data_IF_126527408652
#
_entry.id   IF_126527408652
#
_cell.length_a   1.000
_cell.length_b   1.000
_cell.length_c   1.000
_cell.angle_alpha   90.00
_cell.angle_beta   90.00
_cell.angle_gamma   90.00
#
_symmetry.space_group_name_H-M   'P 1'
#
loop_
_entity.id
_entity.type
_entity.pdbx_description
1 polymer ?
#
# COMPACT_ATOMS: atom_id res chain seq x y z
N UNK A 1 24.55 22.67 11.83
CA UNK A 1 24.12 21.42 12.78
C UNK A 1 22.98 20.86 12.10
N UNK A 2 22.63 19.84 11.33
CA UNK A 2 21.86 19.60 11.07
C UNK A 2 20.93 18.60 12.23
N UNK A 3 20.02 18.82 12.77
CA UNK A 3 19.42 18.27 14.58
C UNK A 3 18.23 17.58 13.63
N UNK A 4 18.21 16.11 14.35
CA UNK A 4 17.38 15.37 13.85
C UNK A 4 15.85 15.34 13.43
N UNK A 5 15.48 16.17 14.38
CA UNK A 5 14.04 16.94 14.16
C UNK A 5 14.12 17.70 12.90
N UNK A 6 15.22 18.12 12.38
CA UNK A 6 14.90 19.09 10.69
C UNK A 6 14.84 17.55 9.40
N UNK A 7 15.31 16.55 9.76
CA UNK A 7 15.35 15.50 8.76
C UNK A 7 13.88 14.40 9.20
N UNK A 8 13.42 14.14 10.23
CA UNK A 8 12.23 13.24 10.66
C UNK A 8 11.26 14.09 9.94
N UNK A 9 10.66 15.33 10.44
CA UNK A 9 9.81 16.19 10.26
C UNK A 9 9.74 15.90 8.30
N UNK A 10 10.72 16.22 7.42
CA UNK A 10 9.97 16.25 5.82
C UNK A 10 9.38 14.64 5.73
N UNK A 11 10.57 13.65 6.35
CA UNK A 11 10.12 12.39 6.17
C UNK A 11 9.02 11.66 6.79
N UNK A 12 8.75 12.18 7.70
CA UNK A 12 7.34 11.90 8.08
C UNK A 12 6.10 12.02 7.83
N UNK A 13 6.48 13.41 6.86
CA UNK A 13 5.12 14.07 5.88
C UNK A 13 5.34 13.13 4.61
N UNK A 14 6.63 12.91 3.95
CA UNK A 14 7.01 12.06 2.82
C UNK A 14 5.66 10.59 2.97
N UNK A 15 6.33 10.10 4.28
CA UNK A 15 5.46 8.59 4.56
C UNK A 15 4.26 9.10 4.81
N UNK A 16 3.42 9.97 5.40
CA UNK A 16 2.06 10.50 4.87
C UNK A 16 1.43 10.48 4.06
N UNK A 17 1.94 11.41 3.05
CA UNK A 17 1.46 11.76 1.63
C UNK A 17 1.32 10.58 0.90
N UNK A 18 2.72 9.50 1.14
CA UNK A 18 3.04 8.02 0.36
C UNK A 18 1.72 7.17 1.03
N UNK A 19 1.44 7.48 1.94
CA UNK A 19 0.68 6.08 2.55
C UNK A 19 -0.58 6.53 2.21
N UNK A 20 -1.05 7.70 2.34
CA UNK A 20 -2.37 8.30 2.10
C UNK A 20 -2.59 8.27 0.47
N UNK A 21 -1.59 7.93 -0.79
CA UNK A 21 -2.04 8.15 -2.00
C UNK A 21 -1.75 6.34 -2.28
N UNK A 22 -1.03 5.74 -1.69
CA UNK A 22 -1.28 4.37 -1.39
C UNK A 22 -2.97 3.65 -1.16
N UNK A 23 -2.68 4.21 0.01
CA UNK A 23 -4.64 4.26 0.42
C UNK A 23 -5.78 4.21 -0.40
N UNK A 24 -5.61 5.65 -1.02
CA UNK A 24 -6.34 6.08 -1.97
C UNK A 24 -6.12 5.04 -3.06
N UNK A 25 -5.54 4.52 -3.45
CA UNK A 25 -5.65 3.97 -4.76
C UNK A 25 -6.11 2.16 -4.68
N UNK A 26 -5.33 1.90 -3.05
CA UNK A 26 -5.67 0.44 -2.82
C UNK A 26 -7.63 0.77 -2.77
N UNK A 27 -8.12 1.97 -1.78
CA UNK A 27 -9.09 1.94 -1.88
C UNK A 27 -10.61 2.05 -3.13
N UNK A 28 -9.54 2.78 -4.05
CA UNK A 28 -10.32 2.54 -5.29
C UNK A 28 -10.77 1.16 -6.07
N UNK A 29 -9.73 0.46 -6.12
CA UNK A 29 -9.26 -0.81 -6.49
C UNK A 29 -10.87 -1.90 -5.49
N UNK A 30 -10.76 -1.61 -3.71
CA UNK A 30 -11.60 -2.29 -3.63
C UNK A 30 -12.73 -2.11 -3.35
N UNK A 31 -13.05 -0.81 -3.64
CA UNK A 31 -14.93 -0.56 -3.74
C UNK A 31 -15.03 -0.20 -5.12
N UNK A 32 -14.96 0.06 -6.57
CA UNK A 32 -15.43 0.11 -7.31
C UNK A 32 -14.85 -0.51 -8.79
N UNK A 33 -13.21 -0.74 -8.91
CA UNK A 33 -12.59 -0.92 -10.28
C UNK A 33 -13.14 -2.40 -10.05
N UNK A 34 -12.57 -3.05 -8.80
CA UNK A 34 -13.05 -4.64 -8.70
C UNK A 34 -14.29 -5.09 -9.05
N UNK A 35 -15.09 -4.16 -8.25
CA UNK A 35 -16.89 -4.24 -8.95
C UNK A 35 -17.18 -4.36 -10.31
N UNK A 36 -16.39 -2.85 -10.88
CA UNK A 36 -16.74 -3.24 -12.14
C UNK A 36 -16.15 -4.14 -13.40
N UNK A 37 -14.72 -4.23 -13.04
CA UNK A 37 -14.32 -5.45 -13.71
C UNK A 37 -15.26 -6.83 -13.67
N UNK A 38 -15.84 -7.09 -12.46
CA UNK A 38 -16.74 -8.19 -12.38
C UNK A 38 -17.57 -8.57 -12.92
N UNK A 39 -18.20 -7.22 -13.34
CA UNK A 39 -19.72 -6.86 -13.99
C UNK A 39 -18.84 -7.23 -15.47
N UNK A 40 -17.47 -7.91 -16.05
CA UNK A 40 -17.18 -7.86 -17.40
C UNK A 40 -17.21 -9.02 -17.75
N UNK A 41 -17.51 -9.76 -18.74
CA UNK A 41 -17.43 -11.13 -19.22
C UNK A 41 -15.80 -11.69 -18.74
N UNK A 42 -15.66 -12.73 -18.19
CA UNK A 42 -14.82 -12.95 -17.98
C UNK A 42 -12.80 -12.94 -18.13
N UNK A 43 -13.23 -13.08 -19.64
CA UNK A 43 -11.96 -13.09 -20.84
C UNK A 43 -12.03 -11.02 -20.77
N UNK A 44 -12.74 -9.93 -20.47
CA UNK A 44 -12.37 -8.70 -20.84
C UNK A 44 -12.13 -8.40 -19.38
N UNK A 45 -12.59 -8.96 -18.31
CA UNK A 45 -12.05 -8.99 -16.67
C UNK A 45 -10.69 -8.95 -16.34
N UNK A 46 -10.10 -10.35 -16.97
CA UNK A 46 -8.70 -10.91 -17.32
C UNK A 46 -7.79 -10.14 -18.22
N UNK A 47 -8.29 -9.96 -18.82
CA UNK A 47 -7.33 -9.08 -19.71
C UNK A 47 -7.35 -7.34 -19.51
N UNK A 48 -8.33 -6.68 -18.93
CA UNK A 48 -8.22 -5.45 -18.31
C UNK A 48 -7.44 -5.47 -17.32
N UNK A 49 -7.26 -6.51 -16.19
CA UNK A 49 -6.57 -6.83 -15.27
C UNK A 49 -4.90 -7.42 -14.93
N UNK A 50 -5.16 -8.15 -15.81
CA UNK A 50 -3.10 -7.86 -16.78
C UNK A 50 -2.75 -6.86 -17.18
N UNK A 51 -3.41 -6.18 -18.07
CA UNK A 51 -3.13 -4.63 -18.94
C UNK A 51 -2.82 -3.96 -17.52
N UNK A 52 -3.47 -3.58 -16.44
CA UNK A 52 -3.58 -2.90 -15.45
C UNK A 52 -2.35 -3.11 -14.22
N UNK A 53 -2.09 -4.86 -14.17
CA UNK A 53 -0.70 -5.13 -13.66
C UNK A 53 0.55 -4.70 -14.21
N UNK A 54 0.56 -5.24 -15.44
CA UNK A 54 1.56 -4.32 -16.21
C UNK A 54 1.81 -2.74 -16.40
N UNK A 55 0.97 -1.80 -16.59
CA UNK A 55 1.32 -0.34 -16.26
C UNK A 55 1.35 -0.10 -15.19
N UNK A 56 0.90 -0.55 -14.18
CA UNK A 56 0.90 0.04 -12.42
C UNK A 56 2.68 -0.61 -12.44
N UNK A 57 3.80 -1.00 -12.92
CA UNK A 57 4.48 -1.14 -12.94
C UNK A 57 5.36 0.00 -14.21
N UNK A 58 5.33 1.05 -13.34
CA UNK A 58 5.45 2.89 -13.84
C UNK A 58 6.69 3.50 -12.54
N UNK A 59 7.74 4.57 -12.99
CA UNK A 59 8.31 5.49 -11.86
C UNK A 59 7.63 5.83 -10.59
N UNK A 60 6.16 6.36 -11.57
CA UNK A 60 5.94 7.27 -9.98
C UNK A 60 5.06 6.41 -9.08
N UNK A 61 4.03 5.04 -9.41
CA UNK A 61 3.66 4.30 -8.87
C UNK A 61 4.95 3.34 -7.79
N UNK A 62 5.79 2.98 -8.53
CA UNK A 62 6.96 2.30 -7.89
C UNK A 62 7.62 3.38 -6.86
N UNK A 63 8.21 4.55 -6.67
CA UNK A 63 7.89 5.55 -6.30
C UNK A 63 7.33 5.85 -5.08
N UNK A 64 6.31 5.67 -5.18
CA UNK A 64 4.99 6.27 -4.04
C UNK A 64 5.01 4.77 -3.24
N UNK A 65 5.37 3.29 -3.67
CA UNK A 65 5.00 2.41 -3.02
C UNK A 65 6.35 2.13 -2.36
N UNK A 66 7.63 2.01 -2.79
CA UNK A 66 8.55 1.47 -2.46
C UNK A 66 9.61 3.15 -1.69
N UNK A 67 9.76 4.02 -2.14
CA UNK A 67 9.67 5.51 -1.33
C UNK A 67 9.58 5.59 -0.39
N UNK A 68 8.14 5.29 -0.09
CA UNK A 68 7.54 5.26 1.42
C UNK A 68 7.70 4.26 1.79
N UNK A 69 8.01 2.89 1.66
CA UNK A 69 8.49 1.75 2.31
C UNK A 69 9.96 2.21 3.19
N UNK A 70 10.85 2.83 1.88
CA UNK A 70 12.30 3.24 2.43
C UNK A 70 11.95 3.93 3.45
N UNK A 71 11.00 5.42 3.20
CA UNK A 71 10.96 5.81 4.40
C UNK A 71 10.17 5.57 5.68
N UNK A 72 9.55 4.62 5.82
CA UNK A 72 9.35 3.70 7.18
C UNK A 72 10.41 3.13 7.67
N UNK A 73 11.72 2.26 7.14
CA UNK A 73 12.42 1.44 7.59
C UNK A 73 13.20 2.46 7.98
N UNK A 74 13.47 4.01 7.48
CA UNK A 74 14.10 4.28 8.77
C UNK A 74 13.54 5.08 9.15
N UNK A 75 12.17 5.56 9.64
CA UNK A 75 11.37 5.90 10.25
C UNK A 75 11.41 4.94 11.97
N UNK A 76 11.07 3.52 11.48
CA UNK A 76 10.97 2.47 12.51
C UNK A 76 12.37 2.16 13.17
N UNK A 77 13.58 2.90 12.46
CA UNK A 77 14.65 3.11 13.33
C UNK A 77 15.07 3.90 14.21
N UNK A 78 14.66 5.20 13.55
CA UNK A 78 14.65 6.21 14.55
C UNK A 78 13.69 6.52 15.86
N UNK A 79 12.47 5.29 15.24
CA UNK A 79 11.43 5.36 16.34
C UNK A 79 12.12 4.42 18.00
N UNK A 80 12.82 3.63 17.51
CA UNK A 80 13.24 2.58 18.48
C UNK A 80 14.90 3.24 19.19
N UNK A 81 15.67 3.65 18.27
CA UNK A 81 16.66 4.80 18.64
C UNK A 81 16.11 6.03 19.67
N UNK A 82 15.27 6.58 19.75
CA UNK A 82 14.24 7.49 20.35
C UNK A 82 12.97 7.33 20.98
N UNK A 83 12.84 6.24 21.66
CA UNK A 83 11.48 5.75 21.95
C UNK A 83 10.67 6.54 23.26
N UNK A 84 11.76 7.29 23.73
CA UNK A 84 10.80 8.22 24.90
C UNK A 84 10.67 9.81 24.28
N UNK A 85 10.82 9.99 23.27
CA UNK A 85 10.43 11.12 22.21
C UNK A 85 8.83 11.08 22.41
N UNK A 86 7.86 12.21 22.28
CA UNK A 86 6.85 12.29 21.90
C UNK A 86 6.38 12.08 20.78
N UNK A 87 5.35 10.75 20.18
CA UNK A 87 5.34 10.71 19.13
C UNK A 87 5.91 9.29 18.15
N UNK A 88 6.75 8.36 19.15
CA UNK A 88 7.66 7.86 18.42
C UNK A 88 6.92 6.57 18.23
N UNK A 89 5.95 6.15 19.42
CA UNK A 89 5.07 4.97 19.38
C UNK A 89 4.18 5.35 18.17
N UNK A 90 3.49 6.35 17.39
CA UNK A 90 2.80 6.46 16.36
C UNK A 90 4.06 6.19 15.20
N UNK A 91 4.98 6.66 15.41
CA UNK A 91 6.13 6.38 13.85
C UNK A 91 6.32 5.26 13.61
N UNK A 92 6.58 4.19 14.99
CA UNK A 92 6.39 2.80 14.88
C UNK A 92 5.08 2.21 14.41
N UNK A 93 4.54 2.10 14.86
CA UNK A 93 2.87 1.62 14.49
C UNK A 93 2.66 1.78 12.90
N UNK A 94 2.76 3.20 12.54
CA UNK A 94 2.22 3.37 11.12
C UNK A 94 3.62 2.89 10.36
N UNK A 95 4.85 2.65 11.09
CA UNK A 95 6.01 2.38 9.33
C UNK A 95 5.56 0.67 9.76
N UNK A 96 5.28 0.11 10.61
CA UNK A 96 5.24 -1.19 11.02
C UNK A 96 4.02 -1.66 10.18
N UNK A 97 2.36 -1.02 10.21
CA UNK A 97 1.25 -0.82 9.39
C UNK A 97 1.82 -1.15 7.78
N UNK A 98 2.46 0.12 7.57
CA UNK A 98 2.67 0.12 5.81
C UNK A 98 3.74 -1.00 5.46
N UNK A 99 4.72 -1.15 6.49
CA UNK A 99 5.94 -2.15 5.56
C UNK A 99 5.21 -3.42 5.74
N UNK A 100 4.46 -4.46 6.53
CA UNK A 100 3.90 -5.19 7.09
C UNK A 100 2.07 -5.54 5.68
N UNK A 101 1.36 -4.31 6.31
CA UNK A 101 0.09 -4.50 5.55
C UNK A 101 -0.16 -3.88 4.30
N UNK A 102 1.17 -2.78 4.09
CA UNK A 102 0.86 -2.78 2.60
C UNK A 102 1.86 -3.46 1.45
N UNK A 103 3.31 -3.12 1.85
CA UNK A 103 4.26 -4.21 1.13
C UNK A 103 4.22 -5.40 1.28
N UNK A 104 4.29 -6.37 2.42
CA UNK A 104 4.16 -7.44 2.74
C UNK A 104 3.26 -7.94 2.23
N UNK A 105 1.41 -7.35 2.34
CA UNK A 105 0.58 -8.29 2.11
C UNK A 105 0.66 -8.20 0.26
N UNK A 106 0.96 -6.97 0.12
CA UNK A 106 1.85 -6.70 -1.77
C UNK A 106 2.13 -8.34 -2.43
N UNK A 107 3.02 -8.46 -1.87
CA UNK A 107 4.68 -9.26 -2.16
C UNK A 107 3.52 -10.41 -1.86
N UNK A 108 3.57 -10.68 -0.57
CA UNK A 108 3.22 -12.48 -0.38
C UNK A 108 1.54 -13.01 -0.48
N UNK A 109 0.78 -12.00 -0.72
CA UNK A 109 -0.49 -12.41 -1.44
C UNK A 109 -0.98 -12.07 -2.22
N UNK A 110 -1.16 -10.93 -2.58
CA UNK A 110 -1.44 -10.05 -4.15
C UNK A 110 -0.57 -10.53 -5.16
N UNK A 111 0.74 -10.10 -5.33
CA UNK A 111 1.64 -10.85 -6.27
C UNK A 111 1.61 -12.04 -6.86
N UNK A 112 1.56 -13.30 -6.07
CA UNK A 112 1.15 -14.58 -6.44
C UNK A 112 0.10 -14.45 -7.06
N UNK A 113 -0.88 -14.08 -6.85
CA UNK A 113 -1.99 -14.35 -7.89
C UNK A 113 -2.37 -13.30 -8.98
N UNK A 114 -1.33 -12.02 -9.04
CA UNK A 114 -1.18 -11.27 -9.92
C UNK A 114 -0.13 -12.08 -11.28
N UNK A 115 0.28 -12.84 -10.70
CA UNK A 115 1.71 -14.07 -11.40
C UNK A 115 0.49 -14.75 -12.26
N UNK A 116 -0.29 -15.70 -11.10
CA UNK A 116 -1.05 -16.78 -11.59
C UNK A 116 -1.93 -16.40 -12.95
N UNK A 117 -2.67 -15.14 -12.69
CA UNK A 117 -3.13 -14.34 -13.49
C UNK A 117 -2.61 -13.74 -14.77
N UNK A 118 -1.48 -13.61 -14.48
CA UNK A 118 -0.47 -13.31 -15.64
C UNK A 118 -0.40 -14.48 -16.84
N UNK A 119 -0.43 -15.55 -16.72
CA UNK A 119 0.07 -16.97 -17.41
C UNK A 119 -1.29 -17.42 -18.05
N UNK A 120 -2.38 -16.93 -17.85
CA UNK A 120 -3.68 -17.69 -18.43
C UNK A 120 -4.10 -16.89 -19.58
N UNK A 121 -4.89 -17.68 -20.52
CA UNK A 121 -5.47 -17.32 -21.44
C UNK A 121 -6.73 -16.34 -21.02
N UNK A 122 -7.27 -15.29 -21.22
CA UNK A 122 -8.62 -14.56 -21.02
C UNK A 122 -9.59 -15.49 -21.29
N UNK A 123 -9.31 -16.48 -22.09
CA UNK A 123 -10.67 -16.69 -23.19
C UNK A 123 -10.95 -18.21 -22.47
N UNK A 124 -9.96 -18.36 -22.06
CA UNK A 124 -10.08 -19.99 -21.65
C UNK A 124 -10.73 -20.59 -20.59
N UNK A 125 -11.37 -21.92 -20.25
CA UNK A 125 -12.40 -22.25 -19.06
C UNK A 125 -11.38 -22.33 -17.56
N UNK A 126 -9.85 -22.36 -18.11
CA UNK A 126 -9.01 -22.40 -16.63
C UNK A 126 -9.25 -20.29 -16.45
N UNK A 127 -8.94 -20.02 -17.17
CA UNK A 127 -8.92 -18.10 -16.91
C UNK A 127 -10.31 -18.18 -16.15
N UNK A 128 -11.68 -18.74 -16.55
CA UNK A 128 -12.71 -17.85 -15.95
C UNK A 128 -12.72 -18.95 -14.73
N UNK A 129 -12.17 -19.51 -14.42
CA UNK A 129 -12.50 -20.53 -12.70
C UNK A 129 -11.33 -19.76 -11.90
N UNK A 130 -10.25 -19.65 -12.62
CA UNK A 130 -9.19 -18.54 -12.06
C UNK A 130 -9.59 -17.00 -11.74
N UNK A 131 -10.52 -16.63 -12.43
CA UNK A 131 -10.91 -15.48 -12.10
C UNK A 131 -11.85 -15.21 -10.91
N UNK A 132 -12.84 -16.21 -11.18
CA UNK A 132 -14.03 -15.97 -9.94
C UNK A 132 -13.01 -16.40 -8.65
N UNK A 133 -11.66 -16.95 -8.51
CA UNK A 133 -11.13 -16.98 -7.23
C UNK A 133 -10.29 -15.37 -7.16
N UNK A 134 -9.81 -15.22 -8.10
CA UNK A 134 -9.09 -13.60 -8.15
C UNK A 134 -9.87 -12.62 -7.58
N UNK A 135 -11.49 -12.61 -7.98
CA UNK A 135 -12.05 -11.67 -7.91
C UNK A 135 -12.59 -11.57 -6.44
N UNK A 136 -12.21 -12.70 -5.26
CA UNK A 136 -13.12 -12.63 -3.97
C UNK A 136 -11.24 -12.44 -3.34
N UNK A 137 -10.29 -13.47 -3.63
CA UNK A 137 -8.76 -13.37 -2.39
C UNK A 137 -8.06 -12.31 -3.07
N UNK A 138 -8.39 -11.62 -3.91
CA UNK A 138 -7.22 -10.78 -4.17
C UNK A 138 -7.71 -9.54 -3.69
N UNK A 139 -9.27 -9.22 -3.64
CA UNK A 139 -9.89 -8.06 -3.87
C UNK A 139 -9.90 -8.18 -1.80
N UNK A 140 -9.98 -9.11 -1.26
CA UNK A 140 -10.01 -9.39 0.39
C UNK A 140 -8.87 -8.93 0.95
N UNK A 141 -7.65 -8.99 0.15
CA UNK A 141 -6.21 -8.64 0.89
C UNK A 141 -5.85 -7.56 0.33
N UNK A 142 -6.86 -7.11 -0.75
CA UNK A 142 -6.82 -5.54 -1.17
C UNK A 142 -7.40 -4.54 -0.03
N UNK A 143 -8.57 -4.95 0.71
CA UNK A 143 -8.80 -4.59 1.83
C UNK A 143 -7.90 -4.30 3.12
N UNK A 144 -7.06 -4.98 3.27
CA UNK A 144 -6.14 -5.29 3.78
C UNK A 144 -5.23 -3.97 4.00
N UNK A 145 -4.47 -3.87 2.51
CA UNK A 145 -3.63 -3.17 2.24
C UNK A 145 -4.74 -1.69 2.29
N UNK A 146 -5.56 -1.60 1.77
CA UNK A 146 -6.12 -0.35 2.21
C UNK A 146 -6.29 0.41 3.60
N UNK A 147 -6.83 -0.35 4.37
CA UNK A 147 -6.89 -0.55 5.29
C UNK A 147 -5.64 -0.17 6.55
N UNK A 148 -4.55 -0.66 6.42
CA UNK A 148 -3.32 -0.29 7.12
C UNK A 148 -2.63 0.88 6.36
N UNK A 149 -2.48 1.09 5.36
CA UNK A 149 -1.59 2.25 4.50
C UNK A 149 -2.57 3.46 5.24
N UNK A 150 -4.43 3.18 5.09
CA UNK A 150 -5.09 4.28 5.96
C UNK A 150 -4.56 4.79 7.25
N UNK A 151 -4.33 3.70 7.75
CA UNK A 151 -3.88 3.75 9.35
C UNK A 151 -2.47 4.19 9.59
N UNK A 152 -1.73 3.33 8.93
CA UNK A 152 -0.58 4.49 8.57
C UNK A 152 -0.45 5.81 8.63
N UNK A 153 -1.10 6.27 7.25
CA UNK A 153 -0.86 7.47 7.01
C UNK A 153 -1.83 8.34 8.13
N UNK A 154 -2.87 8.02 8.53
CA UNK A 154 -3.16 8.57 10.05
C UNK A 154 -2.21 8.78 10.90
N UNK A 155 -1.67 7.75 11.71
CA UNK A 155 -0.46 7.88 12.83
C UNK A 155 0.66 8.48 12.57
N UNK A 156 1.06 8.76 10.98
CA UNK A 156 2.37 9.89 10.99
C UNK A 156 1.44 11.23 10.43
N UNK A 157 -0.06 11.36 10.22
CA UNK A 157 -0.21 12.96 10.56
C UNK A 157 -0.24 13.35 11.90
N UNK A 158 -1.25 12.05 12.89
CA UNK A 158 -1.03 12.14 14.55
C UNK A 158 0.47 12.67 15.14
N UNK A 159 1.35 12.10 14.63
CA UNK A 159 2.70 12.05 15.15
C UNK A 159 3.37 13.77 15.01
N UNK A 160 2.70 14.19 13.84
CA UNK A 160 3.16 15.31 13.15
C UNK A 160 3.05 16.63 13.90
N UNK A 161 1.44 16.04 13.88
CA UNK A 161 0.62 17.33 14.80
C UNK A 161 1.19 17.54 16.40
N UNK A 162 1.45 16.22 16.87
CA UNK A 162 1.58 16.22 18.30
C UNK A 162 3.05 16.51 18.50
N UNK A 163 4.17 16.68 17.59
CA UNK A 163 5.10 17.65 17.05
C UNK A 163 4.99 19.02 17.32
N UNK A 164 4.23 19.43 16.27
CA UNK A 164 4.35 20.95 16.08
C UNK A 164 3.46 21.54 17.38
N UNK A 165 2.58 20.81 17.82
CA UNK A 165 2.08 21.49 19.40
C UNK A 165 3.25 21.35 20.17
N UNK A 166 4.19 21.05 20.13
CA UNK A 166 5.57 21.29 20.96
C UNK A 166 6.69 22.53 21.35
N UNK A 167 6.06 23.07 20.31
CA UNK A 167 7.13 24.22 19.26
C UNK A 167 6.66 25.09 19.54
#
# INVERSE_FOLDING_TARGET
MVTFNNVCSPLMLFAAIGSGLMAGVFFAFSTFVMSALARLQPAQGIAAMQSMNITAINPLFMLALFGTAGACIFLTASSLFKWHQPGAAYLLAGSLLYLVGAVGVTSALNMPLNNALAIVKPDSAEGATLWAKFLTDWTFWNHVRTITALLAATLFTLSLCGRAAQL
#
